data_IF_721227383932
#
_entry.id   IF_721227383932
#
_cell.length_a   1.000
_cell.length_b   1.000
_cell.length_c   1.000
_cell.angle_alpha   90.00
_cell.angle_beta   90.00
_cell.angle_gamma   90.00
#
_symmetry.space_group_name_H-M   'P 1'
#
loop_
_entity.id
_entity.type
_entity.pdbx_description
1 polymer ?
#
# COMPACT_ATOMS: atom_id res chain seq x y z
N UNK A 1 -6.16 1.97 -21.81
CA UNK A 1 -7.44 3.04 -21.62
C UNK A 1 -7.47 3.85 -22.66
N UNK A 2 -8.29 4.46 -22.67
CA UNK A 2 -8.79 5.78 -23.95
C UNK A 2 -8.28 7.19 -23.06
N UNK A 3 -7.56 7.98 -23.50
CA UNK A 3 -7.15 9.10 -22.94
C UNK A 3 -7.59 9.76 -22.86
N UNK A 4 -8.99 9.76 -23.37
CA UNK A 4 -10.25 10.68 -23.37
C UNK A 4 -10.88 10.60 -21.82
N UNK A 5 -10.98 9.42 -20.98
CA UNK A 5 -11.60 9.18 -19.85
C UNK A 5 -10.68 9.91 -18.56
N UNK A 6 -9.47 10.38 -19.08
CA UNK A 6 -8.43 10.39 -17.98
C UNK A 6 -9.00 11.07 -17.33
N UNK A 7 -9.53 12.59 -18.06
CA UNK A 7 -9.86 13.57 -16.85
C UNK A 7 -11.06 13.12 -15.93
N UNK A 8 -11.94 12.79 -16.19
CA UNK A 8 -13.15 12.00 -15.51
C UNK A 8 -12.53 10.82 -14.25
N UNK A 9 -11.50 10.40 -15.25
CA UNK A 9 -11.11 9.17 -13.62
C UNK A 9 -9.81 9.98 -12.28
N UNK A 10 -9.32 10.90 -13.52
CA UNK A 10 -8.27 11.77 -12.21
C UNK A 10 -9.21 12.31 -11.19
N UNK A 11 -10.65 12.73 -11.42
CA UNK A 11 -11.71 13.54 -10.42
C UNK A 11 -12.18 12.58 -9.52
N UNK A 12 -12.70 11.09 -10.06
CA UNK A 12 -13.27 9.70 -9.21
C UNK A 12 -12.05 9.95 -8.41
N UNK A 13 -10.87 9.79 -8.72
CA UNK A 13 -9.52 9.07 -7.72
C UNK A 13 -9.68 10.24 -6.89
N UNK A 14 -9.32 11.34 -7.31
CA UNK A 14 -9.18 12.34 -6.26
C UNK A 14 -10.39 12.97 -5.42
N UNK A 15 -11.49 12.17 -5.53
CA UNK A 15 -12.81 12.80 -4.90
C UNK A 15 -12.60 11.66 -3.39
N UNK A 16 -12.58 10.46 -4.33
CA UNK A 16 -12.52 9.01 -3.39
C UNK A 16 -11.19 9.33 -2.69
N UNK A 17 -10.17 9.47 -2.88
CA UNK A 17 -9.47 9.81 -1.82
C UNK A 17 -8.32 10.76 -0.61
N UNK A 18 -9.66 12.28 -0.95
CA UNK A 18 -10.02 13.37 -0.34
C UNK A 18 -11.15 12.37 0.78
N UNK A 19 -12.03 11.84 0.30
CA UNK A 19 -13.15 11.26 1.54
C UNK A 19 -11.92 10.19 2.64
N UNK A 20 -11.54 9.41 1.85
CA UNK A 20 -10.77 8.72 2.46
C UNK A 20 -10.06 9.25 3.76
N UNK A 21 -8.66 10.28 2.92
CA UNK A 21 -8.27 10.98 4.05
C UNK A 21 -9.05 11.95 4.82
N UNK A 22 -10.42 12.45 5.12
CA UNK A 22 -11.09 12.91 5.92
C UNK A 22 -10.70 14.54 5.38
N UNK A 23 -10.40 14.64 4.14
CA UNK A 23 -10.11 16.25 3.64
C UNK A 23 -11.26 17.07 2.56
N UNK A 24 -11.28 18.49 2.29
CA UNK A 24 -11.87 18.69 1.23
C UNK A 24 -11.33 18.31 0.14
N UNK A 25 -12.26 17.75 -1.15
CA UNK A 25 -11.47 17.66 -2.03
C UNK A 25 -10.87 18.71 -3.07
N UNK A 26 -9.57 18.68 -3.31
CA UNK A 26 -8.81 20.24 -3.59
C UNK A 26 -8.69 20.73 -5.11
N UNK A 27 -9.26 19.43 -5.90
CA UNK A 27 -9.19 19.97 -6.73
C UNK A 27 -8.38 19.75 -8.05
N UNK A 28 -7.69 19.91 -9.38
CA UNK A 28 -6.96 20.31 -9.79
C UNK A 28 -7.17 20.92 -10.83
N UNK A 29 -6.03 21.84 -11.03
CA UNK A 29 -5.74 22.53 -12.31
C UNK A 29 -5.54 22.54 -13.41
N UNK A 30 -5.86 23.14 -14.69
CA UNK A 30 -6.20 23.11 -16.48
C UNK A 30 -4.89 22.59 -16.43
N UNK A 31 -3.55 22.89 -16.13
CA UNK A 31 -2.23 22.60 -16.21
C UNK A 31 -1.87 21.26 -15.77
N UNK A 32 -2.47 21.09 -14.01
CA UNK A 32 -2.72 19.55 -13.76
C UNK A 32 -3.44 18.33 -14.77
N UNK A 33 -4.60 18.90 -15.17
CA UNK A 33 -4.98 17.79 -15.73
C UNK A 33 -3.88 17.74 -17.65
N UNK A 34 -3.84 18.61 -18.16
CA UNK A 34 -3.07 18.55 -19.15
C UNK A 34 -1.65 18.01 -19.02
N UNK A 35 -0.87 18.08 -17.98
CA UNK A 35 -0.24 17.18 -17.87
C UNK A 35 -0.12 15.93 -17.79
N UNK A 36 -0.98 15.37 -16.95
CA UNK A 36 -1.78 13.69 -16.86
C UNK A 36 -2.48 13.29 -17.97
N UNK A 37 -2.64 14.59 -18.95
CA UNK A 37 -3.27 13.58 -20.39
C UNK A 37 -2.02 13.42 -21.36
N UNK A 38 -0.78 14.00 -20.89
CA UNK A 38 0.58 14.10 -21.60
C UNK A 38 1.46 13.33 -21.13
N UNK A 39 1.24 12.16 -20.42
CA UNK A 39 1.49 11.56 -19.92
C UNK A 39 1.41 10.01 -19.95
N UNK A 40 2.39 9.01 -20.64
CA UNK A 40 2.34 7.89 -21.22
C UNK A 40 1.93 6.85 -20.38
N UNK A 41 1.63 7.11 -19.04
CA UNK A 41 1.28 6.19 -18.04
C UNK A 41 1.40 4.53 -18.48
N UNK A 42 2.58 3.66 -18.23
CA UNK A 42 2.66 2.68 -18.58
C UNK A 42 2.09 1.35 -17.19
N UNK A 43 1.99 1.98 -16.29
CA UNK A 43 1.16 0.78 -15.00
C UNK A 43 -0.84 1.45 -15.56
N UNK A 44 -0.58 1.78 -16.52
CA UNK A 44 -2.33 2.36 -16.67
C UNK A 44 -2.97 3.16 -15.44
N UNK A 45 -4.71 2.87 -15.12
CA UNK A 45 -5.18 3.41 -13.88
C UNK A 45 -4.88 3.22 -12.70
N UNK A 46 -3.80 2.26 -12.35
CA UNK A 46 -3.25 2.17 -11.05
C UNK A 46 -2.01 3.10 -11.16
N UNK A 47 -1.34 3.67 -11.93
CA UNK A 47 -0.27 4.63 -11.89
C UNK A 47 -1.14 6.00 -11.48
N UNK A 48 -1.93 6.19 -11.87
CA UNK A 48 -2.81 7.16 -12.13
C UNK A 48 -3.32 7.83 -10.56
N UNK A 49 -3.73 6.35 -10.14
CA UNK A 49 -4.60 6.36 -9.19
C UNK A 49 -3.18 6.85 -7.85
N UNK A 50 -2.33 6.09 -7.80
CA UNK A 50 -0.77 6.65 -7.08
C UNK A 50 -0.24 7.66 -7.00
N UNK A 51 -0.32 8.20 -8.02
CA UNK A 51 0.17 9.69 -8.08
C UNK A 51 -0.77 10.52 -7.65
N UNK A 52 -2.11 10.45 -7.66
CA UNK A 52 -3.01 11.75 -7.65
C UNK A 52 -3.62 11.20 -5.91
N UNK A 53 -3.13 10.01 -5.38
CA UNK A 53 -3.18 9.67 -4.63
C UNK A 53 -1.72 10.46 -2.97
N UNK A 54 -0.63 9.84 -3.80
CA UNK A 54 0.41 10.79 -3.16
C UNK A 54 0.45 12.10 -3.35
N UNK A 55 0.11 12.82 -4.30
CA UNK A 55 -0.11 14.33 -4.67
C UNK A 55 -1.08 14.81 -3.21
N UNK A 56 -2.33 14.24 -3.04
CA UNK A 56 -3.06 14.77 -2.20
C UNK A 56 -2.41 14.43 -0.61
N UNK A 57 -1.62 13.40 -0.41
CA UNK A 57 -0.78 13.68 1.10
C UNK A 57 0.19 14.33 0.89
N UNK A 58 0.74 15.23 -0.16
CA UNK A 58 1.73 16.37 -0.24
C UNK A 58 1.08 17.83 -0.07
N UNK A 59 0.10 17.69 -0.53
CA UNK A 59 -0.85 18.71 -0.98
C UNK A 59 -1.43 19.66 0.45
N UNK A 60 -1.40 20.86 0.46
CA UNK A 60 -1.38 21.63 1.57
C UNK A 60 -3.10 22.36 1.81
N UNK A 61 -4.08 21.36 1.04
CA UNK A 61 -5.36 21.71 0.83
C UNK A 61 -5.38 23.06 -0.34
N UNK A 62 -4.58 23.32 -1.26
CA UNK A 62 -5.10 24.07 -2.17
C UNK A 62 -5.52 23.12 -3.42
N UNK A 63 -5.73 24.10 -4.63
CA UNK A 63 -5.75 22.85 -5.74
C UNK A 63 -4.49 22.48 -6.32
N UNK A 64 -4.55 21.19 -6.70
CA UNK A 64 -3.06 20.71 -6.89
C UNK A 64 -2.94 21.19 -8.46
N UNK A 65 -1.81 21.62 -8.55
CA UNK A 65 -0.88 22.26 -9.54
C UNK A 65 0.20 21.24 -10.50
N UNK A 66 0.70 21.68 -11.69
CA UNK A 66 1.27 20.59 -12.44
C UNK A 66 2.63 20.77 -11.35
N UNK A 67 3.14 21.38 -10.72
CA UNK A 67 4.45 21.27 -10.02
C UNK A 67 4.57 20.10 -9.26
N UNK A 68 2.82 20.06 -8.43
CA UNK A 68 2.74 19.21 -7.47
C UNK A 68 2.90 17.56 -7.85
N UNK A 69 2.50 17.27 -9.09
CA UNK A 69 2.15 15.88 -10.17
C UNK A 69 3.65 15.98 -10.58
N UNK A 70 4.43 16.93 -11.00
CA UNK A 70 5.63 16.83 -11.61
C UNK A 70 6.79 16.70 -10.46
N UNK A 71 6.41 16.61 -9.25
CA UNK A 71 7.44 16.69 -8.45
C UNK A 71 7.06 15.17 -7.98
N UNK A 72 6.09 15.01 -7.69
CA UNK A 72 5.84 12.92 -7.99
C UNK A 72 6.08 12.20 -8.44
N UNK A 73 6.28 12.79 -9.95
CA UNK A 73 6.85 12.30 -11.28
C UNK A 73 8.49 12.01 -11.73
N UNK A 74 8.98 13.28 -11.20
CA UNK A 74 10.48 13.27 -11.49
C UNK A 74 11.27 13.94 -10.20
N UNK A 75 10.91 13.45 -9.04
CA UNK A 75 11.58 13.12 -7.65
C UNK A 75 12.06 12.10 -7.67
N UNK A 76 13.18 11.63 -8.78
CA UNK A 76 13.81 10.68 -8.44
C UNK A 76 13.01 9.39 -9.13
N UNK A 77 13.77 8.52 -10.23
CA UNK A 77 13.60 7.24 -10.34
C UNK A 77 14.05 6.27 -8.97
N UNK A 78 13.46 6.66 -8.28
CA UNK A 78 12.96 5.62 -6.47
C UNK A 78 11.20 5.39 -7.15
N UNK A 79 11.85 4.48 -8.25
CA UNK A 79 11.41 3.32 -8.15
C UNK A 79 11.70 3.01 -6.80
N UNK A 80 11.36 3.55 -5.55
CA UNK A 80 11.14 2.20 -4.54
C UNK A 80 10.32 1.59 -5.90
N UNK A 81 10.97 -0.03 -5.86
CA UNK A 81 9.75 -0.92 -6.17
C UNK A 81 8.84 -1.01 -5.38
N UNK A 82 7.36 -0.13 -5.51
CA UNK A 82 6.23 -0.21 -4.59
C UNK A 82 6.61 -1.73 -4.62
N UNK A 83 6.74 -2.54 -3.51
CA UNK A 83 7.34 -3.83 -3.20
C UNK A 83 5.98 -4.42 -4.58
N UNK A 84 6.79 -4.61 -5.69
CA UNK A 84 6.02 -5.50 -6.50
C UNK A 84 5.52 -6.65 -5.84
N UNK A 85 3.99 -6.96 -5.64
CA UNK A 85 3.80 -8.87 -4.74
C UNK A 85 4.43 -9.40 -5.88
N UNK A 86 5.63 -10.18 -5.72
CA UNK A 86 6.56 -10.39 -6.45
C UNK A 86 5.61 -11.50 -7.44
N UNK A 87 5.89 -11.54 -8.38
CA UNK A 87 4.32 -11.54 -9.83
C UNK A 87 3.77 -12.74 -9.15
N UNK A 88 2.17 -11.52 -9.51
CA UNK A 88 0.89 -12.63 -8.63
C UNK A 88 0.78 -13.71 -9.39
N UNK A 89 1.69 -14.05 -10.27
CA UNK A 89 2.20 -15.62 -10.89
C UNK A 89 1.77 -17.09 -10.00
N UNK A 90 2.78 -16.51 -8.83
CA UNK A 90 3.04 -17.87 -7.68
C UNK A 90 1.74 -17.70 -6.82
N UNK A 91 1.11 -16.50 -6.71
CA UNK A 91 0.00 -16.11 -5.76
C UNK A 91 -1.13 -17.20 -6.36
N UNK A 92 -1.37 -16.52 -7.83
CA UNK A 92 -2.38 -16.92 -8.72
C UNK A 92 -2.46 -18.72 -9.20
N UNK A 93 -0.69 -19.02 -8.90
CA UNK A 93 -0.81 -20.83 -9.17
C UNK A 93 -1.52 -21.33 -8.27
N UNK A 94 -0.64 -20.77 -6.85
CA UNK A 94 -1.52 -21.66 -5.78
C UNK A 94 -3.23 -21.50 -5.28
N UNK A 95 -3.81 -20.39 -5.72
CA UNK A 95 -5.06 -19.93 -5.24
C UNK A 95 -5.68 -20.92 -6.75
N UNK A 96 -5.01 -20.98 -7.47
CA UNK A 96 -5.51 -21.95 -8.50
C UNK A 96 -5.82 -23.45 -8.37
N UNK A 97 -4.51 -23.89 -7.77
CA UNK A 97 -4.84 -25.06 -7.44
C UNK A 97 -5.08 -25.41 -5.81
N UNK A 98 -5.93 -24.39 -5.27
CA UNK A 98 -6.36 -24.26 -4.02
C UNK A 98 -7.82 -24.46 -4.50
N UNK A 99 -7.89 -23.91 -5.53
CA UNK A 99 -9.64 -24.31 -5.60
C UNK A 99 -10.56 -25.06 -6.79
N UNK A 100 -9.43 -25.86 -7.36
CA UNK A 100 -8.84 -27.21 -7.69
C UNK A 100 -9.55 -28.31 -6.94
N UNK A 101 -8.64 -28.09 -5.85
CA UNK A 101 -8.60 -29.18 -4.84
C UNK A 101 -10.00 -29.20 -3.81
N UNK A 102 -10.77 -28.19 -4.23
CA UNK A 102 -11.87 -28.67 -4.14
C UNK A 102 -12.43 -28.07 -1.98
N UNK A 103 -11.72 -27.37 -1.85
CA UNK A 103 -11.72 -26.54 -0.60
C UNK A 103 -12.40 -25.07 -0.50
N UNK A 104 -13.57 -25.51 -1.03
CA UNK A 104 -14.48 -24.45 -1.22
C UNK A 104 -15.15 -23.83 0.13
N UNK A 105 -15.47 -24.54 0.85
CA UNK A 105 -15.71 -23.69 2.08
C UNK A 105 -14.65 -23.30 3.06
N UNK A 106 -14.43 -22.13 3.09
CA UNK A 106 -13.62 -21.44 4.02
C UNK A 106 -12.12 -20.86 2.70
N UNK A 107 -11.79 -21.40 1.63
CA UNK A 107 -11.08 -21.07 0.84
C UNK A 107 -10.53 -19.42 1.05
N UNK A 108 -11.54 -18.69 0.84
CA UNK A 108 -11.52 -17.21 1.34
C UNK A 108 -11.10 -16.70 2.64
N UNK A 109 -11.21 -17.49 3.47
CA UNK A 109 -10.84 -17.04 5.14
C UNK A 109 -9.49 -17.19 4.69
N UNK A 110 -9.07 -18.99 4.83
CA UNK A 110 -7.69 -19.50 4.44
C UNK A 110 -6.61 -18.66 3.98
N UNK A 111 -6.76 -17.48 2.48
CA UNK A 111 -6.47 -17.31 1.96
C UNK A 111 -5.41 -16.12 2.59
N UNK A 112 -6.67 -15.35 3.68
CA UNK A 112 -6.63 -14.04 3.84
C UNK A 112 -5.73 -14.39 5.38
N UNK A 113 -6.07 -15.56 6.38
CA UNK A 113 -5.12 -15.79 7.59
C UNK A 113 -4.34 -16.01 6.37
N UNK A 114 -3.42 -16.51 5.36
CA UNK A 114 -2.39 -17.20 5.33
C UNK A 114 -1.20 -15.59 4.85
N UNK A 115 -2.05 -14.62 4.11
CA UNK A 115 -1.79 -13.43 3.94
C UNK A 115 -1.27 -12.89 4.79
N UNK A 116 -1.99 -12.47 6.44
CA UNK A 116 -2.39 -11.89 7.25
C UNK A 116 -1.34 -12.48 7.89
N UNK A 117 -0.72 -13.41 8.30
CA UNK A 117 0.10 -14.26 8.76
C UNK A 117 1.42 -13.65 8.65
N UNK A 118 1.62 -13.94 7.17
CA UNK A 118 3.01 -12.92 6.46
C UNK A 118 3.36 -11.99 6.93
N UNK A 119 2.09 -11.00 6.56
CA UNK A 119 2.40 -9.57 6.88
C UNK A 119 2.93 -9.05 8.49
N UNK A 120 2.07 -9.79 9.06
CA UNK A 120 2.08 -9.38 10.86
C UNK A 120 3.74 -10.36 11.46
N UNK A 121 3.69 -11.37 10.62
CA UNK A 121 5.33 -11.99 11.06
C UNK A 121 6.60 -10.91 10.56
N UNK A 122 6.76 -10.46 9.67
CA UNK A 122 7.71 -9.20 8.57
C UNK A 122 7.22 -8.63 9.49
N UNK A 123 6.34 -7.70 10.05
CA UNK A 123 6.35 -6.50 10.54
C UNK A 123 6.82 -6.82 11.87
N UNK A 124 6.73 -7.95 12.57
CA UNK A 124 7.30 -8.06 13.97
C UNK A 124 8.36 -7.98 13.82
N UNK A 125 9.09 -9.00 12.61
CA UNK A 125 11.30 -8.98 12.70
C UNK A 125 11.61 -7.88 12.41
N UNK A 126 10.62 -7.55 11.64
CA UNK A 126 11.41 -5.79 11.57
C UNK A 126 11.28 -4.81 12.38
N UNK A 127 10.49 -4.52 13.38
CA UNK A 127 10.41 -4.05 14.74
C UNK A 127 11.27 -4.78 15.67
N UNK A 128 11.86 -5.95 15.44
CA UNK A 128 12.42 -6.43 16.68
C UNK A 128 11.61 -7.44 17.71
N UNK A 129 10.09 -7.55 17.12
CA UNK A 129 9.36 -7.62 18.15
C UNK A 129 8.29 -6.69 18.53
N UNK A 130 8.50 -5.60 18.67
CA UNK A 130 8.17 -4.25 19.18
C UNK A 130 6.43 -3.79 18.24
N UNK A 131 5.53 -4.45 19.14
CA UNK A 131 4.19 -4.63 18.40
C UNK A 131 3.57 -3.27 18.52
N UNK A 132 4.05 -2.20 18.95
CA UNK A 132 3.91 -0.82 18.91
C UNK A 132 4.34 0.08 17.44
N UNK A 133 5.22 -0.55 17.53
CA UNK A 133 6.60 -0.10 15.58
C UNK A 133 5.55 -1.19 14.60
N UNK A 134 5.52 -2.46 15.09
CA UNK A 134 4.82 -3.20 13.95
C UNK A 134 3.57 -2.94 13.53
N UNK A 135 2.61 -2.00 14.95
CA UNK A 135 1.03 -1.84 14.33
C UNK A 135 1.38 -0.21 13.32
N UNK A 136 2.51 0.17 13.44
CA UNK A 136 2.89 1.66 13.08
C UNK A 136 3.35 0.91 11.59
N UNK A 137 4.08 0.72 11.47
CA UNK A 137 5.03 0.13 10.32
C UNK A 137 3.76 -0.38 9.28
N UNK A 138 2.48 -1.50 9.44
CA UNK A 138 1.77 -1.85 8.99
C UNK A 138 0.27 -0.75 9.17
N UNK A 139 -0.08 0.20 9.54
CA UNK A 139 -0.67 0.99 9.41
C UNK A 139 -1.92 0.77 9.93
N UNK A 140 -1.92 0.00 10.69
CA UNK A 140 -3.03 -0.08 11.83
C UNK A 140 -3.14 -0.36 13.31
N UNK A 141 -4.14 0.45 13.99
CA UNK A 141 -4.24 0.46 15.43
C UNK A 141 -3.50 -0.98 16.59
N UNK A 142 -2.41 -0.72 17.80
CA UNK A 142 -2.06 -1.20 18.19
C UNK A 142 -3.08 -2.88 18.78
N UNK A 143 -4.32 -2.35 19.11
CA UNK A 143 -5.18 -3.42 19.58
C UNK A 143 -5.72 -4.30 18.38
N UNK A 144 -5.62 -3.52 16.87
CA UNK A 144 -6.23 -4.06 15.75
C UNK A 144 -4.91 -5.56 15.63
N UNK A 145 -3.59 -5.02 15.65
CA UNK A 145 -2.37 -6.06 15.45
C UNK A 145 -2.37 -7.08 16.62
N UNK A 146 -2.81 -6.17 17.90
CA UNK A 146 -3.00 -8.06 19.30
C UNK A 146 -3.77 -8.81 18.63
N UNK A 147 -5.06 -8.16 18.67
CA UNK A 147 -6.12 -9.15 18.42
C UNK A 147 -5.90 -10.27 17.03
N UNK A 148 -5.14 -9.44 15.93
CA UNK A 148 -4.71 -10.25 14.69
C UNK A 148 -3.57 -11.17 15.20
N UNK A 149 -2.41 -10.88 16.40
CA UNK A 149 -1.88 -12.10 16.66
C UNK A 149 -2.07 -13.07 17.11
N UNK A 150 -3.01 -12.76 18.05
CA UNK A 150 -3.74 -13.87 18.83
C UNK A 150 -5.11 -14.67 18.15
N UNK A 151 -5.37 -14.33 17.23
CA UNK A 151 -5.90 -15.24 15.89
C UNK A 151 -5.48 -15.69 15.16
N UNK A 152 -4.19 -15.30 14.80
CA UNK A 152 -3.33 -16.20 13.63
C UNK A 152 -2.34 -17.06 14.74
N UNK A 153 -2.39 -17.02 15.96
CA UNK A 153 -1.21 -17.33 17.16
C UNK A 153 0.36 -17.69 16.26
N UNK A 154 0.55 -16.28 16.07
CA UNK A 154 1.80 -16.00 15.66
C UNK A 154 2.70 -16.21 17.07
N UNK A 155 3.92 -16.81 16.88
CA UNK A 155 5.22 -17.03 17.64
C UNK A 155 6.10 -16.16 17.36
N UNK A 156 6.01 -15.10 18.43
CA UNK A 156 7.14 -13.91 18.29
C UNK A 156 8.17 -14.99 18.17
N UNK A 157 9.21 -14.98 17.46
CA UNK A 157 10.64 -15.36 18.21
C UNK A 157 11.59 -13.98 18.45
N UNK A 158 11.13 -13.45 19.05
CA UNK A 158 12.37 -12.56 20.14
C UNK A 158 13.61 -13.02 19.97
N UNK A 159 14.44 -12.67 18.47
CA UNK A 159 15.98 -12.48 19.46
C UNK A 159 16.20 -11.66 20.14
N UNK A 160 16.21 -11.53 21.53
CA UNK A 160 17.24 -11.07 22.17
C UNK A 160 18.29 -10.57 22.13
N UNK A 161 18.93 -10.24 21.75
CA UNK A 161 20.23 -9.44 21.14
C UNK A 161 20.70 -9.19 22.34
N UNK A 162 21.09 -9.72 23.56
CA UNK A 162 21.68 -9.35 24.70
C UNK A 162 22.91 -8.31 24.67
N UNK A 163 23.08 -7.47 25.64
CA UNK A 163 23.35 -6.52 24.91
C UNK A 163 25.42 -6.91 25.94
N UNK A 164 25.94 -6.65 25.15
CA UNK A 164 27.42 -7.26 25.24
C UNK A 164 27.97 -7.12 26.90
N UNK A 165 28.69 -7.97 27.26
CA UNK A 165 29.37 -8.44 28.72
C UNK A 165 30.89 -7.32 27.59
N UNK A 166 31.17 -6.33 27.81
CA UNK A 166 32.81 -6.23 27.67
C UNK A 166 33.28 -6.31 28.36
N UNK A 167 34.65 -7.07 29.40
CA UNK A 167 35.74 -6.62 30.12
C UNK A 167 35.48 -7.55 31.48
N UNK A 168 36.26 -8.48 31.51
CA UNK A 168 37.25 -8.64 31.99
C UNK A 168 38.34 -9.68 31.97
#
# INVERSE_FOLDING_TARGET
>A
ARLEDLPLLAEYFLARFAREMGIANPGLTKEAVALLQGYPWPGNVRELANVLQKTLIFNRGYPIQAEDISQVLGGEGVTRPAVEPPGDEAVRRWIRQALLAGQGDNLFEACLDRFTSCLISEALELSGGNRSRAAKMLGISRPTLLAKIDRYRLKVETTIKSPGKNGA
#
